data_IF_953961918320
#
_entry.id   IF_953961918320
#
_cell.length_a   1.000
_cell.length_b   1.000
_cell.length_c   1.000
_cell.angle_alpha   90.00
_cell.angle_beta   90.00
_cell.angle_gamma   90.00
#
_symmetry.space_group_name_H-M   'P 1'
#
loop_
_entity.id
_entity.type
_entity.pdbx_description
1 polymer ?
#
# COMPACT_ATOMS: atom_id res chain seq x y z
N UNK A 1 -21.28 -33.29 4.59
CA UNK A 1 -21.11 -31.60 4.29
C UNK A 1 -20.26 -31.23 4.41
N UNK A 2 -19.00 -30.59 3.73
CA UNK A 2 -17.45 -29.91 4.28
C UNK A 2 -17.67 -28.51 3.79
N UNK A 3 -17.05 -27.70 3.98
CA UNK A 3 -16.27 -26.14 3.65
C UNK A 3 -17.24 -25.64 3.33
N UNK A 4 -17.16 -24.32 3.12
CA UNK A 4 -16.29 -23.04 4.05
C UNK A 4 -16.82 -21.73 5.01
N UNK A 5 -16.34 -21.16 5.71
CA UNK A 5 -17.01 -19.93 6.27
C UNK A 5 -16.63 -18.71 5.02
N UNK A 6 -17.48 -17.91 4.28
CA UNK A 6 -16.62 -17.21 3.30
C UNK A 6 -15.13 -16.16 4.29
N UNK A 7 -14.20 -16.01 4.38
CA UNK A 7 -13.24 -15.25 4.86
C UNK A 7 -13.95 -14.09 4.25
N UNK A 8 -14.13 -13.24 5.27
CA UNK A 8 -14.21 -11.91 5.39
C UNK A 8 -12.95 -11.84 4.91
N UNK A 9 -12.16 -11.67 3.80
CA UNK A 9 -10.94 -11.31 3.49
C UNK A 9 -11.14 -9.45 3.32
N UNK A 10 -10.40 -9.06 4.41
CA UNK A 10 -10.85 -7.87 4.33
C UNK A 10 -9.54 -7.07 3.73
N UNK A 11 -10.15 -6.89 2.25
CA UNK A 11 -9.65 -5.97 1.30
C UNK A 11 -9.16 -4.27 1.66
N UNK A 12 -7.67 -4.62 1.99
CA UNK A 12 -6.82 -3.28 2.35
C UNK A 12 -5.98 -3.28 1.72
N UNK A 13 -5.19 -3.13 0.49
CA UNK A 13 -4.38 -3.09 -0.44
C UNK A 13 -5.33 -1.99 -1.22
N UNK A 14 -5.02 -0.90 -1.10
CA UNK A 14 -5.58 0.32 -2.02
C UNK A 14 -6.51 1.02 -0.80
N UNK A 15 -6.73 0.93 0.10
CA UNK A 15 -8.02 1.72 0.94
C UNK A 15 -7.08 2.70 1.50
N UNK A 16 -7.61 4.21 1.58
CA UNK A 16 -6.80 5.71 1.97
C UNK A 16 -7.12 5.24 3.67
N UNK A 17 -7.72 4.68 4.00
CA UNK A 17 -7.95 4.24 5.58
C UNK A 17 -6.77 3.20 6.05
N UNK A 18 -5.63 1.85 5.04
CA UNK A 18 -5.07 1.35 6.05
C UNK A 18 -3.89 1.83 6.78
N UNK A 19 -3.37 3.49 5.65
CA UNK A 19 -2.08 3.83 6.52
C UNK A 19 -2.51 4.51 7.63
N UNK A 20 -3.85 5.11 7.73
CA UNK A 20 -4.30 5.53 9.00
C UNK A 20 -4.29 4.54 9.97
N UNK A 21 -4.51 3.82 9.83
CA UNK A 21 -4.78 2.59 11.01
C UNK A 21 -3.52 2.07 10.96
N UNK A 22 -2.55 1.91 10.71
CA UNK A 22 -1.47 0.93 10.79
C UNK A 22 -0.68 2.10 11.50
N UNK A 23 -0.94 3.64 11.59
CA UNK A 23 0.14 4.72 12.21
C UNK A 23 -0.65 4.86 13.29
N UNK A 24 -1.72 4.62 13.46
CA UNK A 24 -2.50 5.01 14.75
C UNK A 24 -2.40 3.60 15.73
N UNK A 25 -2.07 2.53 15.32
CA UNK A 25 -2.07 1.09 16.19
C UNK A 25 -0.96 0.57 17.11
N UNK A 26 0.35 1.77 16.58
CA UNK A 26 1.31 1.32 18.15
C UNK A 26 0.72 2.34 19.19
N UNK A 27 0.19 3.65 18.85
CA UNK A 27 -0.64 4.27 20.17
C UNK A 27 -1.37 3.34 21.05
N UNK A 28 -2.16 3.29 19.91
CA UNK A 28 -3.81 2.55 20.35
C UNK A 28 -3.42 1.03 21.44
N UNK A 29 -2.75 0.10 21.21
CA UNK A 29 -2.04 -1.05 21.21
C UNK A 29 -0.89 -0.90 22.44
N UNK A 30 -0.21 0.40 22.59
CA UNK A 30 1.19 1.03 23.42
C UNK A 30 2.29 0.23 22.73
N UNK A 31 2.27 -0.07 21.55
CA UNK A 31 3.10 -0.61 21.31
C UNK A 31 2.80 -2.92 21.16
N UNK A 32 1.99 -2.91 21.63
CA UNK A 32 2.06 -4.26 21.51
C UNK A 32 0.87 -5.16 20.36
N UNK A 33 0.06 -4.14 19.68
CA UNK A 33 -0.69 -4.75 18.77
C UNK A 33 0.00 -4.98 17.46
N UNK A 34 -0.86 -6.18 17.09
CA UNK A 34 -0.26 -6.86 14.92
C UNK A 34 -1.43 -6.47 14.62
N UNK A 35 -0.98 -6.27 13.25
CA UNK A 35 -2.20 -6.10 12.31
C UNK A 35 -1.25 -7.29 11.38
N UNK A 36 -2.53 -7.96 10.72
CA UNK A 36 -1.71 -8.81 9.79
C UNK A 36 -2.91 -8.73 8.59
N UNK A 37 -2.78 -8.29 7.19
CA UNK A 37 -3.13 -8.40 5.92
C UNK A 37 -3.02 -9.05 5.34
N UNK A 38 -3.77 -9.03 3.94
CA UNK A 38 -3.45 -10.22 2.31
C UNK A 38 -3.73 -9.36 1.73
N UNK A 39 -3.18 -9.41 0.79
CA UNK A 39 -3.86 -9.46 -0.95
C UNK A 39 -4.69 -9.86 -1.04
N UNK A 40 -5.70 -9.16 -1.77
CA UNK A 40 -6.88 -10.39 -1.91
C UNK A 40 -7.16 -10.08 -3.50
N UNK A 41 -7.49 -8.76 -3.86
CA UNK A 41 -7.33 -8.68 -5.49
C UNK A 41 -7.60 -7.58 -6.02
N UNK A 42 -7.24 -7.01 -7.51
CA UNK A 42 -7.69 -5.80 -8.01
C UNK A 42 -9.07 -5.13 -8.23
N UNK A 43 -9.76 -4.40 -7.58
CA UNK A 43 -10.37 -3.74 -8.04
C UNK A 43 -10.55 -2.19 -9.11
N UNK A 44 -11.46 -2.33 -9.73
CA UNK A 44 -11.93 -0.76 -10.61
C UNK A 44 -11.71 0.13 -10.17
N UNK A 45 -10.73 0.88 -9.84
CA UNK A 45 -10.49 2.88 -9.11
C UNK A 45 -11.88 3.14 -10.14
N UNK A 46 -13.42 3.98 -9.77
CA UNK A 46 -13.93 4.08 -10.17
C UNK A 46 -14.05 5.68 -10.38
N UNK A 47 -13.39 6.30 -9.00
CA UNK A 47 -13.25 7.99 -8.47
C UNK A 47 -12.02 8.02 -8.99
N UNK A 48 -11.31 9.46 -9.13
CA UNK A 48 -10.29 10.24 -9.22
C UNK A 48 -9.53 8.96 -8.12
N UNK A 49 -8.05 8.61 -9.35
CA UNK A 49 -7.05 7.88 -8.66
C UNK A 49 -6.14 8.70 -7.75
N UNK A 50 -5.57 8.23 -6.57
CA UNK A 50 -4.97 8.97 -5.47
C UNK A 50 -3.67 9.26 -6.23
N UNK A 51 -3.64 10.57 -6.08
CA UNK A 51 -2.35 10.82 -6.82
C UNK A 51 -0.89 10.96 -5.49
N UNK A 52 0.01 10.49 -5.82
CA UNK A 52 1.09 10.49 -4.75
C UNK A 52 2.19 11.48 -5.46
N UNK A 53 3.01 12.23 -5.24
CA UNK A 53 4.11 12.99 -6.05
C UNK A 53 4.95 11.90 -5.93
N UNK A 54 5.44 11.79 -6.92
CA UNK A 54 7.00 11.12 -6.89
C UNK A 54 7.98 11.38 -6.25
N UNK A 55 8.24 10.36 -5.00
CA UNK A 55 9.75 10.63 -4.20
C UNK A 55 10.88 10.49 -4.73
N UNK A 56 10.76 9.50 -6.08
CA UNK A 56 12.18 9.60 -6.36
C UNK A 56 12.43 10.06 -8.31
N UNK A 57 13.45 9.50 -8.74
CA UNK A 57 13.46 9.82 -10.14
C UNK A 57 12.61 9.17 -11.04
N UNK A 58 11.87 9.70 -12.13
CA UNK A 58 10.90 9.05 -12.89
C UNK A 58 11.96 7.91 -13.63
N UNK A 59 11.67 6.71 -13.57
CA UNK A 59 11.96 5.85 -14.80
C UNK A 59 11.55 5.99 -16.26
N UNK A 60 9.91 6.25 -15.90
CA UNK A 60 10.02 7.00 -17.51
C UNK A 60 10.40 7.45 -18.11
N UNK A 61 11.48 8.27 -17.91
CA UNK A 61 11.97 9.39 -18.03
C UNK A 61 13.86 8.75 -17.79
N UNK A 62 14.32 7.89 -18.98
CA UNK A 62 15.27 6.83 -19.30
C UNK A 62 16.56 8.04 -18.95
N UNK A 63 16.59 9.19 -19.53
CA UNK A 63 17.78 9.67 -19.72
C UNK A 63 18.19 10.67 -18.37
N UNK A 64 17.00 11.25 -17.66
CA UNK A 64 17.12 11.41 -16.36
C UNK A 64 17.34 10.43 -15.41
N UNK A 65 16.59 9.47 -15.34
CA UNK A 65 17.16 8.33 -14.65
C UNK A 65 18.44 8.18 -14.42
N UNK A 66 18.62 7.63 -15.45
CA UNK A 66 19.93 6.79 -15.23
C UNK A 66 21.45 8.56 -14.92
N UNK A 67 20.84 9.95 -15.58
CA UNK A 67 21.82 9.93 -15.08
C UNK A 67 21.42 10.30 -13.19
N UNK A 68 20.75 9.91 -12.87
CA UNK A 68 20.76 10.32 -11.28
C UNK A 68 20.91 9.15 -10.57
N UNK A 69 20.22 7.86 -10.77
CA UNK A 69 20.55 6.54 -10.52
C UNK A 69 21.91 6.26 -10.80
N UNK A 70 22.72 6.51 -11.75
CA UNK A 70 24.54 5.74 -11.75
C UNK A 70 25.54 6.72 -11.49
N UNK A 71 25.34 8.52 -11.18
CA UNK A 71 25.55 9.46 -10.79
C UNK A 71 25.79 9.53 -8.66
N UNK A 72 24.95 8.37 -8.30
CA UNK A 72 25.00 8.46 -6.99
C UNK A 72 26.50 7.76 -6.15
N UNK A 73 27.55 8.91 -6.54
CA UNK A 73 28.36 8.45 -5.61
C UNK A 73 28.43 9.76 -4.65
#
# INVERSE_FOLDING_TARGET
>A
MRLEAPAAGVHLFGEPGLHGLQQLLPTLTRGEGVLEYAFDHYRPVRDEAPTRSRTDHNPLNRKEYLLHVVRRV
#
